data_IF_542523914813
#
_entry.id   IF_542523914813
#
_cell.length_a   1.000
_cell.length_b   1.000
_cell.length_c   1.000
_cell.angle_alpha   90.00
_cell.angle_beta   90.00
_cell.angle_gamma   90.00
#
_symmetry.space_group_name_H-M   'P 1'
#
loop_
_entity.id
_entity.type
_entity.pdbx_description
1 polymer ?
#
# COMPACT_ATOMS: atom_id res chain seq x y z
N UNK A 1 14.61 22.41 -0.18
CA UNK A 1 13.15 23.53 0.29
C UNK A 1 12.36 22.27 -0.58
N UNK A 2 11.26 22.61 -0.58
CA UNK A 2 10.03 22.55 -1.34
C UNK A 2 9.07 23.32 -1.39
N UNK A 3 9.08 23.71 -2.92
CA UNK A 3 8.06 24.38 -3.34
C UNK A 3 6.56 23.85 -3.11
N UNK A 4 5.24 24.39 -2.61
CA UNK A 4 4.22 23.83 -1.95
C UNK A 4 3.24 23.69 -3.08
N UNK A 5 2.21 22.63 -2.86
CA UNK A 5 1.47 22.32 -3.76
C UNK A 5 1.18 21.98 -4.88
N UNK A 6 0.79 20.88 -5.74
CA UNK A 6 0.80 20.33 -6.89
C UNK A 6 1.43 20.34 -7.97
N UNK A 7 1.75 21.53 -7.75
CA UNK A 7 3.40 21.96 -9.25
C UNK A 7 4.55 21.66 -8.52
N UNK A 8 4.56 22.35 -7.15
CA UNK A 8 5.78 21.40 -6.50
C UNK A 8 6.16 20.27 -6.57
N UNK A 9 5.24 19.49 -6.94
CA UNK A 9 5.75 18.00 -6.55
C UNK A 9 6.70 17.24 -8.40
N UNK A 10 6.26 18.25 -8.84
CA UNK A 10 7.00 18.42 -10.19
C UNK A 10 8.23 19.71 -10.43
N UNK A 11 7.61 20.38 -10.32
CA UNK A 11 9.16 21.55 -10.25
C UNK A 11 10.19 21.23 -9.17
N UNK A 12 10.19 20.81 -7.83
CA UNK A 12 10.89 20.81 -7.01
C UNK A 12 12.11 19.67 -7.49
N UNK A 13 11.54 18.33 -8.06
CA UNK A 13 12.42 17.24 -8.44
C UNK A 13 13.57 17.83 -10.03
N UNK A 14 12.35 18.75 -10.23
CA UNK A 14 13.30 19.61 -11.84
C UNK A 14 14.25 20.29 -11.32
N UNK A 15 14.42 20.86 -10.27
CA UNK A 15 15.26 21.98 -9.70
C UNK A 15 16.34 21.49 -8.63
N UNK A 16 15.80 20.51 -8.04
CA UNK A 16 16.77 20.33 -6.92
C UNK A 16 17.41 18.57 -7.13
N UNK A 17 17.21 18.20 -8.55
CA UNK A 17 17.73 16.53 -8.51
C UNK A 17 16.21 15.57 -7.93
N UNK A 18 16.11 14.48 -8.66
CA UNK A 18 15.38 13.91 -8.60
C UNK A 18 15.80 12.65 -7.21
N UNK A 19 16.87 12.71 -7.09
CA UNK A 19 17.76 11.95 -5.97
C UNK A 19 17.14 12.57 -4.86
N UNK A 20 16.78 13.93 -4.80
CA UNK A 20 16.76 14.81 -3.37
C UNK A 20 15.56 14.56 -3.28
N UNK A 21 14.33 13.59 -4.13
CA UNK A 21 12.83 14.13 -3.72
C UNK A 21 12.30 13.18 -4.39
N UNK A 22 12.47 12.08 -4.04
CA UNK A 22 12.02 10.45 -4.35
C UNK A 22 10.70 10.42 -4.01
N UNK A 23 10.13 11.21 -2.71
CA UNK A 23 8.51 11.02 -2.33
C UNK A 23 7.64 11.92 -2.92
N UNK A 24 8.18 13.01 -3.43
CA UNK A 24 7.18 14.38 -4.26
C UNK A 24 6.31 13.81 -5.09
N UNK A 25 6.90 12.57 -6.14
CA UNK A 25 6.10 11.72 -7.38
C UNK A 25 5.29 10.99 -7.13
N UNK A 26 5.31 10.87 -5.67
CA UNK A 26 4.89 9.57 -5.06
C UNK A 26 3.71 10.07 -4.26
N UNK A 27 3.49 11.05 -3.92
CA UNK A 27 2.78 11.70 -3.06
C UNK A 27 1.44 11.96 -3.82
N UNK A 28 1.19 11.96 -5.16
CA UNK A 28 -0.07 11.65 -5.31
C UNK A 28 -0.83 10.23 -5.91
N UNK A 29 -1.83 10.31 -5.83
CA UNK A 29 -2.48 9.27 -6.08
C UNK A 29 -3.25 8.89 -8.09
N UNK A 30 -2.86 9.98 -8.54
CA UNK A 30 -2.59 10.23 -9.67
C UNK A 30 -3.97 9.93 -10.47
N UNK A 31 -5.50 10.44 -9.61
CA UNK A 31 -6.59 10.60 -9.94
C UNK A 31 -7.03 11.34 -11.18
N UNK A 32 -6.18 12.39 -11.45
CA UNK A 32 -6.64 12.97 -12.91
C UNK A 32 -7.13 14.43 -12.91
N UNK A 33 -7.98 14.54 -11.73
CA UNK A 33 -8.63 15.68 -11.20
C UNK A 33 -8.34 16.81 -11.50
N UNK A 34 -7.03 17.03 -10.94
CA UNK A 34 -6.37 18.19 -11.70
C UNK A 34 -5.54 18.26 -12.72
N UNK A 35 -5.61 17.79 -13.66
CA UNK A 35 -5.78 18.17 -15.02
C UNK A 35 -7.18 18.25 -15.89
N UNK A 36 -8.23 18.17 -15.12
CA UNK A 36 -9.68 18.00 -16.06
C UNK A 36 -10.10 19.90 -14.76
N UNK A 37 -9.78 19.93 -14.16
CA UNK A 37 -10.23 21.12 -13.37
C UNK A 37 -9.37 22.43 -14.21
N UNK A 38 -8.14 21.98 -14.50
CA UNK A 38 -6.92 23.11 -14.64
C UNK A 38 -7.30 24.38 -16.21
N UNK A 39 -7.49 25.52 -15.20
CA UNK A 39 -7.93 26.40 -16.45
C UNK A 39 -6.62 25.91 -17.34
N UNK A 40 -5.92 26.47 -17.43
CA UNK A 40 -4.31 26.36 -18.62
C UNK A 40 -4.15 24.52 -18.88
N UNK A 41 -4.61 23.97 -18.52
CA UNK A 41 -4.51 22.26 -19.31
C UNK A 41 -3.53 21.89 -18.89
N UNK A 42 -3.13 22.02 -18.10
CA UNK A 42 -1.47 21.20 -17.58
C UNK A 42 -1.44 19.68 -17.20
N UNK A 43 -0.81 19.16 -18.00
CA UNK A 43 -1.07 17.22 -18.04
C UNK A 43 -0.02 17.52 -16.40
N UNK A 44 -0.45 17.59 -15.67
CA UNK A 44 0.42 17.22 -14.47
C UNK A 44 0.46 15.56 -13.59
N UNK A 45 -0.84 15.30 -14.16
CA UNK A 45 -0.57 13.75 -13.35
C UNK A 45 0.37 12.88 -14.35
N UNK A 46 0.22 13.40 -15.81
CA UNK A 46 1.63 12.51 -16.91
C UNK A 46 2.48 13.41 -16.63
N UNK A 47 3.43 14.31 -16.37
CA UNK A 47 4.06 14.86 -15.45
C UNK A 47 4.98 13.78 -14.70
N UNK A 48 3.56 14.06 -13.69
CA UNK A 48 4.48 12.96 -12.09
C UNK A 48 4.81 12.08 -12.91
N UNK A 49 3.96 10.89 -13.56
CA UNK A 49 4.10 9.31 -14.41
C UNK A 49 5.74 9.21 -14.86
N UNK A 50 5.76 10.09 -15.93
CA UNK A 50 7.47 10.44 -16.40
C UNK A 50 8.22 10.46 -15.21
N UNK A 51 7.96 11.43 -14.47
CA UNK A 51 9.71 11.54 -13.06
C UNK A 51 9.69 10.15 -11.91
N UNK A 52 8.59 9.49 -12.21
CA UNK A 52 8.35 8.06 -11.25
C UNK A 52 8.86 6.87 -12.56
N UNK A 53 9.13 7.04 -13.93
CA UNK A 53 9.45 6.04 -15.08
C UNK A 53 11.00 6.66 -14.65
N UNK A 54 11.17 8.04 -14.83
CA UNK A 54 13.03 8.37 -14.36
C UNK A 54 13.40 7.81 -13.48
N UNK A 55 12.81 7.79 -12.44
CA UNK A 55 13.02 7.08 -10.64
C UNK A 55 13.67 5.84 -10.72
N UNK A 56 12.81 5.15 -11.43
CA UNK A 56 12.62 3.34 -12.03
C UNK A 56 13.82 3.19 -12.81
N UNK A 57 13.84 4.06 -14.07
CA UNK A 57 15.26 3.89 -14.99
C UNK A 57 16.32 3.99 -14.36
N UNK A 58 16.91 4.83 -13.18
CA UNK A 58 17.70 5.37 -12.45
C UNK A 58 18.12 4.67 -10.94
N UNK A 59 16.79 3.66 -10.95
CA UNK A 59 17.31 2.91 -9.68
C UNK A 59 17.31 3.71 -8.09
N UNK A 60 16.83 4.41 -8.80
CA UNK A 60 16.98 5.84 -7.29
C UNK A 60 16.05 5.31 -5.53
N UNK A 61 15.16 3.82 -6.20
CA UNK A 61 14.49 3.46 -5.43
C UNK A 61 15.43 2.55 -4.07
N UNK A 62 15.32 2.38 -2.97
CA UNK A 62 16.20 0.99 -2.28
C UNK A 62 16.20 -0.14 -2.80
N UNK A 63 16.65 -0.81 -3.26
CA UNK A 63 16.49 -2.58 -3.93
C UNK A 63 15.45 -3.41 -3.28
N UNK A 64 15.76 -2.87 -1.69
CA UNK A 64 14.84 -3.45 -0.57
C UNK A 64 12.96 -3.55 -0.61
N UNK A 65 12.66 -1.95 -1.56
CA UNK A 65 11.69 -1.44 -1.24
C UNK A 65 11.23 -2.31 -2.85
N UNK A 66 11.86 -2.64 -3.63
CA UNK A 66 11.67 -3.30 -5.25
C UNK A 66 11.53 -5.04 -4.36
N UNK A 67 12.26 -5.46 -4.07
CA UNK A 67 12.32 -6.83 -3.46
C UNK A 67 11.27 -6.91 -2.56
N UNK A 68 10.49 -6.21 -1.86
CA UNK A 68 8.96 -6.10 -0.55
C UNK A 68 8.30 -6.47 -1.40
N UNK A 69 8.09 -5.57 -2.56
CA UNK A 69 6.65 -5.48 -3.35
C UNK A 69 6.78 -6.35 -4.76
N UNK A 70 8.16 -7.29 -4.93
CA UNK A 70 8.24 -8.00 -5.67
C UNK A 70 7.54 -9.46 -4.84
N UNK A 71 8.10 -9.41 -3.78
CA UNK A 71 7.60 -10.68 -2.91
C UNK A 71 6.13 -10.54 -2.25
N UNK A 72 5.75 -9.69 -2.26
CA UNK A 72 4.36 -9.11 -1.72
C UNK A 72 3.44 -9.20 -3.21
N UNK A 73 4.25 -8.88 -4.42
CA UNK A 73 2.74 -9.77 -5.26
C UNK A 73 3.16 -10.93 -5.72
N UNK A 74 4.36 -11.60 -5.77
CA UNK A 74 3.99 -13.43 -5.58
C UNK A 74 3.59 -13.96 -4.54
N UNK A 75 3.20 -13.63 -3.54
CA UNK A 75 2.88 -13.71 -2.62
C UNK A 75 0.69 -13.43 -2.67
N UNK A 76 0.13 -12.47 -3.38
CA UNK A 76 -0.86 -11.84 -3.61
C UNK A 76 -1.37 -12.74 -4.95
N UNK A 77 -0.77 -13.25 -5.27
CA UNK A 77 -0.86 -13.98 -7.44
C UNK A 77 -1.06 -14.78 -6.49
N UNK A 78 -0.65 -15.70 -5.62
CA UNK A 78 -0.81 -17.27 -5.02
C UNK A 78 -1.90 -16.78 -4.20
N UNK A 79 -2.77 -17.41 -4.66
CA UNK A 79 -3.96 -17.61 -3.39
C UNK A 79 -4.47 -18.49 -2.20
N UNK A 80 -3.18 -19.90 -2.29
CA UNK A 80 -2.96 -20.67 -1.32
C UNK A 80 -1.82 -19.99 -0.53
N UNK A 81 -1.08 -19.89 -1.07
CA UNK A 81 0.08 -19.00 -0.24
C UNK A 81 -0.23 -18.12 0.46
N UNK A 82 -1.27 -17.31 0.05
CA UNK A 82 -1.57 -15.67 1.11
C UNK A 82 -2.34 -16.13 1.93
N UNK A 83 -3.22 -17.15 1.14
CA UNK A 83 -4.33 -17.98 2.40
C UNK A 83 -3.71 -18.35 3.96
N UNK A 84 -2.73 -19.25 3.70
CA UNK A 84 -1.60 -19.97 4.63
C UNK A 84 -0.53 -18.97 5.30
N UNK A 85 -0.21 -17.91 4.58
CA UNK A 85 0.52 -16.93 5.50
C UNK A 85 -0.08 -16.07 5.81
N UNK A 86 -1.98 -15.66 5.83
CA UNK A 86 -2.31 -14.88 6.23
C UNK A 86 -3.12 -15.57 7.53
N UNK A 87 -3.44 -16.53 7.27
CA UNK A 87 -3.37 -17.69 8.61
C UNK A 87 -2.62 -17.39 9.57
N UNK A 88 -1.54 -17.54 9.44
CA UNK A 88 -0.28 -18.12 10.41
C UNK A 88 -0.27 -16.49 11.39
N UNK A 89 -0.54 -15.40 10.11
CA UNK A 89 -0.01 -13.78 10.68
C UNK A 89 -1.27 -13.49 11.71
N UNK A 90 -2.66 -14.50 11.44
CA UNK A 90 -3.71 -13.82 12.23
C UNK A 90 -3.35 -14.82 13.58
N UNK A 91 -2.71 -15.92 13.21
CA UNK A 91 -2.59 -16.27 14.81
C UNK A 91 -1.46 -16.05 15.80
N UNK A 92 -0.32 -15.32 14.80
CA UNK A 92 0.56 -14.61 15.21
C UNK A 92 0.23 -13.76 16.33
N UNK A 93 -0.90 -12.92 15.46
CA UNK A 93 -1.10 -11.33 15.72
C UNK A 93 -2.53 -11.87 17.38
N UNK A 94 -2.77 -13.24 17.09
CA UNK A 94 -3.89 -13.18 18.20
C UNK A 94 -2.76 -13.83 19.64
N UNK A 95 -1.66 -14.47 19.59
CA UNK A 95 -0.98 -14.76 20.20
C UNK A 95 -0.66 -13.59 20.91
N UNK A 96 0.22 -12.37 20.08
CA UNK A 96 0.43 -11.57 20.16
C UNK A 96 -0.07 -10.16 21.73
N UNK A 97 -1.41 -10.25 20.83
CA UNK A 97 -2.38 -10.21 21.73
C UNK A 97 -2.89 -10.39 22.92
N UNK A 98 -1.72 -11.36 23.14
CA UNK A 98 -2.10 -12.14 24.94
C UNK A 98 -3.28 -11.98 25.70
N UNK A 99 -4.73 -12.04 25.30
CA UNK A 99 -6.22 -12.04 25.35
C UNK A 99 -6.81 -10.52 25.55
N UNK A 100 -5.43 -9.35 25.43
CA UNK A 100 -6.27 -8.57 25.14
C UNK A 100 -6.77 -7.60 24.01
N UNK A 101 -7.97 -6.95 23.72
CA UNK A 101 -8.99 -6.97 22.44
C UNK A 101 -7.79 -6.37 21.27
N UNK A 102 -6.57 -6.11 21.68
CA UNK A 102 -5.88 -5.10 20.76
C UNK A 102 -4.22 -5.59 20.76
N UNK A 103 -3.65 -4.91 19.85
CA UNK A 103 -2.20 -5.19 19.96
C UNK A 103 -1.40 -3.74 20.80
N UNK A 104 -0.53 -4.05 21.45
CA UNK A 104 0.02 -2.70 21.84
C UNK A 104 1.55 -2.14 21.72
N UNK A 105 1.67 -3.63 20.68
CA UNK A 105 3.53 -3.31 20.01
C UNK A 105 3.42 -4.13 18.82
N UNK A 106 4.04 -3.85 17.98
CA UNK A 106 4.62 -4.46 16.59
C UNK A 106 5.62 -4.09 16.47
N UNK A 107 6.40 -5.63 16.58
CA UNK A 107 7.76 -5.23 16.11
C UNK A 107 8.65 -4.47 14.80
N UNK A 108 7.46 -4.38 13.87
CA UNK A 108 8.09 -3.83 12.82
C UNK A 108 7.41 -2.63 12.60
N UNK A 109 5.97 -1.89 12.99
CA UNK A 109 5.47 -0.98 13.14
C UNK A 109 4.98 -0.64 14.16
N UNK A 110 5.73 -0.41 14.96
CA UNK A 110 6.55 0.35 16.63
C UNK A 110 5.88 1.87 16.32
N UNK A 111 6.13 2.19 15.46
CA UNK A 111 5.48 3.93 15.12
C UNK A 111 4.22 4.11 14.79
N UNK A 112 3.68 3.50 14.43
CA UNK A 112 2.28 3.40 14.59
C UNK A 112 1.41 2.93 15.66
N UNK A 113 1.69 1.33 16.51
CA UNK A 113 1.50 1.03 17.73
C UNK A 113 1.38 1.90 18.97
N UNK A 114 2.76 2.84 18.55
CA UNK A 114 2.41 3.75 19.47
C UNK A 114 1.48 5.07 19.85
N UNK A 115 0.94 5.16 19.17
CA UNK A 115 -0.22 6.17 19.16
C UNK A 115 -1.18 5.45 18.52
N UNK A 116 -1.75 4.39 17.91
CA UNK A 116 -2.47 3.78 17.53
C UNK A 116 -2.81 2.12 18.40
N UNK A 117 -3.92 1.88 18.38
CA UNK A 117 -4.49 0.59 19.27
C UNK A 117 -4.50 -0.36 17.77
N UNK A 118 -4.11 -1.21 17.74
CA UNK A 118 -4.51 -2.56 16.51
C UNK A 118 -5.31 -3.58 17.14
N UNK A 119 -7.10 -3.48 16.52
CA UNK A 119 -7.61 -4.52 17.09
C UNK A 119 -6.94 -5.66 15.98
N UNK A 120 -7.34 -6.72 17.30
CA UNK A 120 -7.13 -8.12 16.87
C UNK A 120 -8.37 -8.72 15.87
N UNK A 121 -7.98 -9.39 15.27
CA UNK A 121 -8.35 -10.17 14.27
C UNK A 121 -9.20 -11.11 15.21
N UNK A 122 -10.33 -10.56 15.00
CA UNK A 122 -11.97 -11.62 15.47
C UNK A 122 -12.50 -12.27 14.62
N UNK A 123 -12.39 -13.54 14.89
CA UNK A 123 -13.02 -14.89 14.00
C UNK A 123 -12.28 -15.56 12.85
N UNK A 124 -12.77 -15.91 11.82
CA UNK A 124 -12.73 -16.63 11.18
C UNK A 124 -12.28 -15.01 9.91
N UNK A 125 -11.07 -15.69 8.97
CA UNK A 125 -10.49 -14.72 8.35
C UNK A 125 -11.97 -14.41 7.11
N UNK A 126 -11.55 -14.11 5.64
CA UNK A 126 -12.50 -13.35 5.35
C UNK A 126 -12.47 -14.94 4.05
N UNK A 127 -11.26 -15.21 3.86
CA UNK A 127 -11.43 -16.33 3.03
C UNK A 127 -12.04 -17.57 3.58
N UNK A 128 -12.20 -18.29 4.36
CA UNK A 128 -12.71 -18.92 5.36
C UNK A 128 -13.84 -18.63 5.50
N UNK A 129 -14.70 -17.32 5.83
CA UNK A 129 -15.93 -17.10 5.39
C UNK A 129 -16.56 -17.00 4.04
N UNK A 130 -15.67 -16.57 3.19
CA UNK A 130 -16.28 -17.02 1.40
C UNK A 130 -16.58 -18.36 1.49
N UNK A 131 -15.65 -18.99 1.55
CA UNK A 131 -15.38 -20.52 1.59
C UNK A 131 -16.82 -21.50 2.54
N UNK A 132 -17.11 -20.74 3.37
CA UNK A 132 -18.05 -21.20 4.20
C UNK A 132 -19.64 -20.64 3.67
N UNK A 133 -19.52 -19.49 2.76
CA UNK A 133 -20.62 -19.37 2.37
C UNK A 133 -21.43 -19.81 0.78
N UNK A 134 -19.73 -19.69 0.44
CA UNK A 134 -19.95 -21.02 -0.84
C UNK A 134 -20.53 -22.23 -0.60
N UNK A 135 -20.00 -22.72 0.05
CA UNK A 135 -20.57 -24.24 1.13
C UNK A 135 -22.36 -23.91 1.42
N UNK A 136 -22.59 -22.67 1.88
CA UNK A 136 -24.12 -22.57 1.93
C UNK A 136 -25.32 -22.28 1.15
N UNK A 137 -24.41 -21.74 -0.01
CA UNK A 137 -25.51 -21.53 -1.03
C UNK A 137 -26.25 -22.79 -1.57
N UNK A 138 -27.80 -22.91 -1.22
CA UNK A 138 -28.16 -23.86 -2.26
C UNK A 138 -28.44 -23.98 -3.42
N UNK A 139 -28.21 -24.73 -4.00
CA UNK A 139 -28.15 -24.84 -5.32
C UNK A 139 -29.34 -24.62 -6.37
N UNK A 140 -29.20 -23.67 -7.01
CA UNK A 140 -29.89 -23.24 -7.49
C UNK A 140 -30.51 -24.16 -8.86
N UNK A 141 -32.01 -25.20 -8.25
CA UNK A 141 -32.21 -26.00 -8.65
C UNK A 141 -32.75 -25.40 -10.55
N UNK A 142 -32.16 -25.64 -11.11
CA UNK A 142 -33.31 -25.90 -12.36
C UNK A 142 -34.38 -26.24 -12.52
#
# INVERSE_FOLDING_TARGET
>A
WVYPGPMGAVLTPSYAGLENSLDLPQAATLCGECHVVCPVKIPLPDLLRKLRERQFDRHLRPWRERWALWAWGFVAMRPHLYRLIFGLTNRALRIMARGRGYIAFLPLGSGWSRFRDLPVPKGKNFADRYALWKSSRPETRS
#
